data_IF_383909347046
#
_entry.id   IF_383909347046
#
_cell.length_a   1.000
_cell.length_b   1.000
_cell.length_c   1.000
_cell.angle_alpha   90.00
_cell.angle_beta   90.00
_cell.angle_gamma   90.00
#
_symmetry.space_group_name_H-M   'P 1'
#
loop_
_entity.id
_entity.type
_entity.pdbx_description
1 polymer ?
#
# COMPACT_ATOMS: atom_id res chain seq x y z
N UNK A 1 -29.26 74.44 -32.06
CA UNK A 1 -28.87 73.62 -32.86
C UNK A 1 -27.71 72.50 -31.49
N UNK A 2 -28.08 71.32 -31.40
CA UNK A 2 -27.40 70.83 -30.19
C UNK A 2 -26.09 70.33 -30.18
N UNK A 3 -25.20 70.03 -29.23
CA UNK A 3 -23.97 69.05 -29.41
C UNK A 3 -24.15 67.50 -29.03
N UNK A 4 -23.02 67.02 -30.10
CA UNK A 4 -23.23 65.17 -30.53
C UNK A 4 -22.36 65.49 -28.84
N UNK A 5 -23.28 64.02 -28.15
CA UNK A 5 -22.18 63.54 -27.50
C UNK A 5 -21.88 61.75 -28.18
N UNK A 6 -20.36 61.98 -27.89
CA UNK A 6 -19.88 60.66 -28.35
C UNK A 6 -19.93 59.78 -27.28
N UNK A 7 -20.69 58.73 -27.40
CA UNK A 7 -20.64 57.49 -26.73
C UNK A 7 -19.82 56.53 -27.12
N UNK A 8 -18.98 56.81 -25.60
CA UNK A 8 -17.35 55.32 -25.87
C UNK A 8 -17.85 54.46 -25.25
N UNK A 9 -17.97 53.08 -25.92
CA UNK A 9 -18.03 51.57 -25.54
C UNK A 9 -17.46 51.16 -24.24
N UNK A 10 -18.00 50.77 -22.85
CA UNK A 10 -17.15 50.35 -21.73
C UNK A 10 -16.31 48.64 -22.05
N UNK A 11 -15.34 49.02 -22.21
CA UNK A 11 -14.47 47.51 -22.75
C UNK A 11 -14.20 47.51 -21.04
N UNK A 12 -14.61 46.78 -20.27
CA UNK A 12 -14.30 46.02 -19.12
C UNK A 12 -13.25 45.21 -19.32
N UNK A 13 -12.13 45.67 -18.36
CA UNK A 13 -10.81 45.23 -18.40
C UNK A 13 -11.64 44.03 -17.51
N UNK A 14 -10.89 42.72 -18.57
CA UNK A 14 -10.68 41.61 -18.04
C UNK A 14 -9.63 42.05 -17.72
N UNK A 15 -8.90 42.56 -16.24
CA UNK A 15 -8.01 41.70 -15.07
C UNK A 15 -8.02 40.77 -14.83
N UNK A 16 -6.56 40.01 -16.09
CA UNK A 16 -6.02 39.02 -15.31
C UNK A 16 -5.73 39.09 -13.81
N UNK A 17 -6.11 38.21 -13.07
CA UNK A 17 -5.81 37.92 -11.63
C UNK A 17 -4.88 37.16 -11.55
N UNK A 18 -2.98 37.59 -12.10
CA UNK A 18 -2.52 37.09 -11.58
C UNK A 18 -2.53 36.22 -10.18
N UNK A 19 -3.53 35.04 -10.40
CA UNK A 19 -3.04 34.29 -9.63
C UNK A 19 -1.56 33.80 -9.17
N UNK A 20 -1.11 34.16 -7.89
CA UNK A 20 -0.04 33.98 -7.58
C UNK A 20 0.33 32.74 -7.12
N UNK A 21 0.65 31.37 -7.95
CA UNK A 21 0.77 30.16 -7.33
C UNK A 21 1.55 30.23 -6.29
N UNK A 22 1.02 30.03 -5.10
CA UNK A 22 1.57 29.55 -3.43
C UNK A 22 2.15 27.97 -3.60
N UNK A 23 3.16 27.49 -3.68
CA UNK A 23 3.70 25.89 -3.74
C UNK A 23 4.12 26.09 -2.50
N UNK A 24 3.41 24.86 -1.65
CA UNK A 24 3.61 24.34 -0.18
C UNK A 24 4.76 23.76 -0.18
N UNK A 25 5.72 23.66 0.50
CA UNK A 25 6.44 22.56 1.12
C UNK A 25 6.19 21.70 1.71
N UNK A 26 6.79 20.22 0.98
CA UNK A 26 5.93 19.11 1.77
C UNK A 26 6.65 18.80 2.60
N UNK A 27 5.78 18.16 4.14
CA UNK A 27 5.97 18.27 5.63
C UNK A 27 6.86 17.37 5.75
N UNK A 28 7.56 17.30 6.85
CA UNK A 28 8.28 16.01 7.19
C UNK A 28 7.90 15.04 7.24
N UNK A 29 8.00 13.67 6.94
CA UNK A 29 7.76 12.60 7.25
C UNK A 29 8.81 12.04 8.07
N UNK A 30 9.94 11.68 8.52
CA UNK A 30 10.89 11.74 9.67
C UNK A 30 10.04 10.67 10.56
N UNK A 31 9.17 11.85 11.62
CA UNK A 31 8.60 11.15 12.61
C UNK A 31 7.81 9.71 12.17
N UNK A 32 7.41 9.37 10.99
CA UNK A 32 6.88 8.01 11.20
C UNK A 32 7.77 7.11 11.00
N UNK A 33 9.09 7.23 10.88
CA UNK A 33 10.34 6.29 11.03
C UNK A 33 11.29 5.99 12.36
N UNK A 34 11.17 5.29 13.42
CA UNK A 34 11.34 5.52 15.02
C UNK A 34 11.95 3.94 15.04
N UNK A 35 13.24 3.94 15.84
CA UNK A 35 14.15 2.90 16.23
C UNK A 35 12.62 1.84 17.10
N UNK A 36 12.51 0.84 16.28
CA UNK A 36 11.75 -0.46 17.60
C UNK A 36 12.65 -1.69 17.98
N UNK A 37 12.17 -1.41 19.79
CA UNK A 37 13.00 -2.23 20.58
C UNK A 37 13.27 -3.86 19.81
N UNK A 38 13.91 -4.66 19.34
CA UNK A 38 13.98 -6.08 18.75
C UNK A 38 13.17 -6.58 19.18
N UNK A 39 12.59 -6.97 20.99
CA UNK A 39 12.21 -7.92 21.23
C UNK A 39 10.60 -8.05 20.63
N UNK A 40 10.21 -7.03 19.83
CA UNK A 40 8.63 -6.42 19.38
C UNK A 40 8.30 -7.04 18.26
N UNK A 41 9.70 -7.74 17.76
CA UNK A 41 9.78 -8.55 16.68
C UNK A 41 9.19 -9.93 16.53
N UNK A 42 9.09 -10.55 15.89
CA UNK A 42 8.29 -12.24 15.95
C UNK A 42 9.75 -12.39 15.68
N UNK A 43 9.84 -14.22 16.06
CA UNK A 43 10.06 -14.81 16.26
C UNK A 43 10.67 -15.60 15.61
N UNK A 44 12.24 -16.54 15.15
CA UNK A 44 12.52 -17.56 13.77
C UNK A 44 12.28 -16.91 13.00
N UNK A 45 12.87 -15.54 12.71
CA UNK A 45 13.44 -14.84 11.53
C UNK A 45 14.62 -14.28 11.56
N UNK A 46 15.53 -14.60 10.06
CA UNK A 46 16.55 -13.43 9.73
C UNK A 46 16.60 -13.30 9.06
N UNK A 47 17.00 -11.44 8.52
CA UNK A 47 16.67 -10.57 7.70
C UNK A 47 18.06 -10.09 7.39
N UNK A 48 18.24 -9.16 6.71
CA UNK A 48 19.18 -8.44 5.85
C UNK A 48 18.48 -7.54 4.61
N UNK A 49 19.07 -5.97 4.68
CA UNK A 49 19.29 -5.41 3.35
C UNK A 49 20.57 -5.13 2.80
N UNK A 50 21.11 -5.10 1.61
CA UNK A 50 22.56 -4.99 1.03
C UNK A 50 22.20 -4.30 0.38
N UNK A 51 23.37 -3.24 -0.59
CA UNK A 51 23.46 -3.22 -1.90
C UNK A 51 24.31 -3.90 -2.62
N UNK A 52 23.37 -4.12 -3.95
CA UNK A 52 24.14 -4.96 -5.17
C UNK A 52 24.31 -4.47 -6.09
N UNK A 53 24.10 -2.94 -6.04
CA UNK A 53 24.48 -1.77 -7.57
C UNK A 53 23.73 -2.54 -8.83
N UNK A 54 22.17 -2.59 -8.05
CA UNK A 54 20.75 -1.82 -8.90
C UNK A 54 20.57 -0.88 -9.16
N UNK A 55 20.46 0.08 -7.67
CA UNK A 55 20.36 1.31 -7.28
C UNK A 55 21.98 1.95 -7.93
N UNK A 56 22.28 3.19 -8.47
CA UNK A 56 23.06 4.21 -8.61
C UNK A 56 23.94 4.56 -7.02
N UNK A 57 23.19 4.94 -6.06
CA UNK A 57 23.75 5.10 -5.09
C UNK A 57 24.62 3.99 -3.96
N UNK A 58 25.88 3.92 -3.39
CA UNK A 58 25.90 2.71 -2.96
C UNK A 58 25.83 2.80 -1.43
N UNK A 59 24.81 3.74 -0.89
CA UNK A 59 24.89 3.92 0.39
C UNK A 59 23.47 3.66 0.55
N UNK A 60 22.52 3.04 -0.70
CA UNK A 60 21.22 2.64 -0.57
C UNK A 60 20.91 1.04 -0.94
N UNK A 61 20.71 0.55 0.46
CA UNK A 61 19.97 -1.17 0.29
C UNK A 61 19.31 -1.29 -1.10
N UNK A 62 19.59 -2.59 -1.83
CA UNK A 62 19.00 -2.77 -2.92
C UNK A 62 18.43 -4.15 -3.47
N UNK A 63 18.90 -5.19 -2.56
CA UNK A 63 18.30 -6.40 -2.51
C UNK A 63 17.68 -6.79 -0.61
N UNK A 64 16.82 -6.95 -0.35
CA UNK A 64 16.36 -7.77 0.79
C UNK A 64 16.35 -9.22 0.77
N UNK A 65 16.52 -9.87 2.04
CA UNK A 65 16.85 -11.21 2.36
C UNK A 65 15.71 -11.25 3.47
N UNK A 66 15.08 -12.24 3.46
CA UNK A 66 14.27 -12.40 4.81
C UNK A 66 13.99 -14.10 4.66
N UNK A 67 14.45 -14.83 6.23
CA UNK A 67 14.59 -16.42 5.93
C UNK A 67 14.02 -16.32 7.34
N UNK A 68 13.11 -17.62 6.79
CA UNK A 68 12.16 -18.40 8.41
C UNK A 68 13.23 -19.14 9.24
N UNK A 69 13.42 -19.21 9.91
CA UNK A 69 14.52 -20.20 10.84
C UNK A 69 13.60 -21.00 11.58
N UNK A 70 12.29 -20.96 11.69
CA UNK A 70 11.70 -21.75 12.71
C UNK A 70 11.59 -23.42 12.22
N UNK A 71 11.86 -24.00 13.27
CA UNK A 71 11.43 -25.72 12.89
C UNK A 71 10.41 -26.43 12.59
N UNK A 72 9.07 -25.10 12.48
CA UNK A 72 7.88 -24.98 11.68
C UNK A 72 7.42 -25.11 10.61
N UNK A 73 6.54 -25.52 10.13
CA UNK A 73 5.96 -25.22 8.94
C UNK A 73 6.24 -23.85 8.73
N UNK A 74 6.57 -23.01 7.75
CA UNK A 74 6.21 -21.68 7.50
C UNK A 74 5.21 -21.52 6.52
N UNK A 75 3.32 -21.29 7.19
CA UNK A 75 2.72 -20.89 6.06
C UNK A 75 2.84 -19.29 5.72
N UNK A 76 2.69 -19.65 4.26
CA UNK A 76 2.59 -18.48 3.61
C UNK A 76 1.53 -18.18 2.70
N UNK A 77 1.19 -16.92 2.86
CA UNK A 77 0.07 -16.19 1.85
C UNK A 77 0.70 -14.96 0.94
N UNK A 78 -0.50 -15.00 0.02
CA UNK A 78 0.05 -13.72 -0.74
C UNK A 78 -1.45 -13.02 -1.45
N UNK A 79 -1.24 -11.64 -1.65
CA UNK A 79 -2.07 -10.87 -2.62
C UNK A 79 -1.38 -10.49 -3.83
N UNK A 80 -1.66 -10.58 -5.03
CA UNK A 80 -0.91 -9.89 -6.15
C UNK A 80 -1.65 -9.10 -6.89
N UNK A 81 -0.94 -8.27 -7.74
CA UNK A 81 -2.15 -7.10 -8.90
C UNK A 81 -2.41 -8.13 -9.77
N UNK A 82 -3.73 -7.28 -9.68
CA UNK A 82 -4.56 -7.85 -11.15
C UNK A 82 -4.33 -7.02 -12.47
N UNK A 83 -3.22 -6.98 -12.39
CA UNK A 83 -2.78 -5.84 -14.03
C UNK A 83 -2.28 -6.96 -14.55
N UNK A 84 -2.89 -6.67 -16.22
CA UNK A 84 -2.58 -7.65 -17.42
C UNK A 84 -1.22 -7.62 -17.49
N UNK A 85 -0.25 -6.71 -17.55
CA UNK A 85 1.18 -6.83 -17.57
C UNK A 85 1.63 -7.31 -16.27
N UNK A 86 1.29 -8.84 -15.40
CA UNK A 86 1.94 -8.89 -14.39
C UNK A 86 3.35 -9.19 -14.57
N UNK A 87 4.54 -8.53 -13.63
CA UNK A 87 6.08 -8.62 -13.93
C UNK A 87 6.15 -10.51 -13.85
N UNK A 88 7.57 -10.48 -14.05
CA UNK A 88 8.22 -11.66 -13.60
C UNK A 88 8.16 -12.35 -12.66
N UNK A 89 8.56 -11.45 -11.55
CA UNK A 89 8.21 -12.55 -9.99
C UNK A 89 6.99 -12.25 -9.63
N UNK A 90 6.22 -11.69 -10.11
CA UNK A 90 4.73 -11.91 -9.62
C UNK A 90 3.99 -13.49 -10.26
N UNK A 91 4.58 -13.95 -11.40
CA UNK A 91 4.13 -15.04 -12.00
C UNK A 91 5.32 -16.09 -11.45
N UNK A 92 5.99 -15.67 -10.97
CA UNK A 92 6.97 -17.04 -10.34
C UNK A 92 6.48 -17.25 -8.92
N UNK A 93 6.44 -16.39 -7.84
CA UNK A 93 6.01 -16.05 -6.83
C UNK A 93 4.20 -17.06 -6.59
N UNK A 94 3.49 -16.69 -7.61
CA UNK A 94 2.66 -17.30 -7.70
C UNK A 94 2.67 -18.87 -7.83
N UNK A 95 3.68 -19.32 -8.74
CA UNK A 95 4.13 -20.62 -9.34
C UNK A 95 4.78 -21.50 -7.66
N UNK A 96 5.37 -20.48 -6.97
CA UNK A 96 6.06 -20.65 -5.69
C UNK A 96 5.25 -21.11 -4.92
N UNK A 97 3.97 -20.24 -4.41
CA UNK A 97 3.13 -20.63 -3.74
C UNK A 97 2.02 -21.30 -3.77
N UNK A 98 1.75 -21.79 -5.03
CA UNK A 98 1.12 -22.88 -5.66
C UNK A 98 1.29 -24.15 -5.73
N UNK A 99 2.69 -24.46 -6.08
CA UNK A 99 3.50 -25.98 -5.70
C UNK A 99 4.12 -25.91 -4.25
N UNK A 100 3.89 -25.31 -3.28
CA UNK A 100 4.06 -25.04 -2.04
C UNK A 100 3.19 -25.75 -1.21
N UNK A 101 2.01 -25.35 -1.90
CA UNK A 101 0.65 -25.38 -0.99
C UNK A 101 0.51 -24.53 0.31
N UNK A 102 0.79 -23.56 0.09
CA UNK A 102 1.14 -22.05 0.51
C UNK A 102 2.31 -22.50 1.70
N UNK A 103 3.33 -23.02 1.84
CA UNK A 103 4.42 -23.24 2.67
C UNK A 103 5.88 -22.90 2.20
N UNK A 104 6.49 -21.68 2.45
CA UNK A 104 7.18 -21.19 1.92
C UNK A 104 8.10 -20.47 3.18
N UNK A 105 9.65 -20.35 3.14
CA UNK A 105 10.45 -19.81 4.10
C UNK A 105 10.78 -19.03 3.97
N UNK A 106 11.26 -18.40 2.76
CA UNK A 106 12.06 -17.23 2.59
C UNK A 106 11.09 -16.01 1.40
N UNK A 107 11.64 -15.00 1.54
CA UNK A 107 11.65 -13.87 0.64
C UNK A 107 12.73 -13.28 0.06
N UNK A 108 13.12 -13.10 -0.95
CA UNK A 108 14.14 -11.72 -2.05
C UNK A 108 13.28 -11.09 -2.47
N UNK A 109 13.64 -9.31 -2.17
CA UNK A 109 13.12 -8.42 -3.08
C UNK A 109 14.34 -7.46 -3.10
N UNK A 110 13.86 -7.17 -4.55
CA UNK A 110 15.00 -6.09 -5.38
C UNK A 110 14.38 -4.79 -4.99
N UNK A 111 14.90 -4.17 -5.43
CA UNK A 111 14.44 -2.38 -5.88
C UNK A 111 15.56 -1.63 -6.89
N UNK A 112 14.89 -0.86 -7.79
CA UNK A 112 15.41 -0.17 -8.56
C UNK A 112 15.07 -0.79 -10.04
N UNK A 113 14.81 -2.01 -10.49
CA UNK A 113 14.23 -2.55 -11.38
C UNK A 113 13.16 -3.76 -11.31
N UNK A 114 12.08 -3.14 -11.49
CA UNK A 114 10.38 -3.56 -11.43
C UNK A 114 10.65 -5.50 -12.35
N UNK A 115 11.18 -5.55 -13.09
CA UNK A 115 11.47 -6.86 -14.21
C UNK A 115 10.11 -7.49 -14.57
N UNK A 116 9.80 -6.14 -15.17
CA UNK A 116 8.08 -6.13 -15.70
C UNK A 116 8.47 -6.07 -17.02
N UNK A 117 7.72 -6.59 -17.95
CA UNK A 117 8.04 -6.73 -19.03
C UNK A 117 9.36 -6.98 -19.71
N UNK A 118 10.15 -8.04 -19.73
CA UNK A 118 11.41 -8.32 -19.77
C UNK A 118 11.23 -9.70 -20.46
N UNK A 119 10.55 -10.53 -21.19
CA UNK A 119 10.17 -11.90 -21.31
C UNK A 119 10.57 -12.77 -20.85
N UNK A 120 10.71 -13.97 -21.63
CA UNK A 120 11.56 -14.91 -21.33
C UNK A 120 12.83 -15.05 -20.05
N UNK A 121 13.60 -13.39 -20.58
CA UNK A 121 15.23 -13.59 -19.88
C UNK A 121 14.68 -13.24 -18.39
N UNK A 122 13.60 -12.13 -18.08
CA UNK A 122 12.70 -11.88 -16.81
C UNK A 122 12.73 -13.36 -15.89
N UNK A 123 12.05 -13.70 -16.55
CA UNK A 123 11.17 -14.89 -15.51
C UNK A 123 12.23 -16.13 -15.32
N UNK A 124 13.53 -16.45 -16.42
CA UNK A 124 15.10 -17.14 -15.83
C UNK A 124 15.61 -16.71 -14.88
N UNK A 125 16.15 -14.80 -14.79
CA UNK A 125 15.91 -14.34 -13.96
C UNK A 125 15.43 -14.46 -12.29
N UNK A 126 14.26 -13.98 -12.35
CA UNK A 126 13.44 -14.59 -10.81
C UNK A 126 13.54 -16.16 -10.41
N UNK A 127 13.65 -16.63 -11.09
CA UNK A 127 14.12 -18.52 -10.79
C UNK A 127 15.07 -18.17 -10.61
N UNK A 128 16.23 -17.52 -10.78
CA UNK A 128 17.57 -17.45 -10.33
C UNK A 128 17.86 -16.77 -9.00
N UNK A 129 16.96 -15.86 -8.87
CA UNK A 129 16.75 -15.65 -7.06
C UNK A 129 16.10 -16.62 -6.13
N UNK A 130 15.40 -17.10 -6.74
CA UNK A 130 14.49 -17.82 -6.01
C UNK A 130 15.13 -19.43 -5.60
N UNK A 131 16.04 -20.11 -6.60
CA UNK A 131 17.33 -21.00 -6.21
C UNK A 131 18.38 -20.65 -5.05
N UNK A 132 18.80 -19.69 -5.58
CA UNK A 132 20.27 -19.00 -4.51
C UNK A 132 19.72 -18.49 -3.45
N UNK A 133 18.32 -18.21 -3.01
CA UNK A 133 18.13 -17.82 -1.58
C UNK A 133 17.56 -19.06 -1.29
N UNK A 134 16.87 -20.01 -1.72
CA UNK A 134 16.49 -21.57 -1.22
C UNK A 134 17.93 -22.30 -0.75
N UNK A 135 19.05 -21.71 -1.96
CA UNK A 135 20.29 -22.07 -0.94
C UNK A 135 20.63 -21.65 0.01
N UNK A 136 20.52 -20.63 1.12
CA UNK A 136 20.77 -19.94 1.76
C UNK A 136 19.79 -20.79 2.99
N UNK A 137 18.51 -21.26 3.25
CA UNK A 137 17.62 -22.55 3.75
C UNK A 137 18.54 -23.12 4.57
N UNK A 138 18.00 -23.97 5.51
CA UNK A 138 18.82 -25.32 6.44
C UNK A 138 18.18 -26.15 5.20
N UNK A 139 18.94 -26.83 5.08
CA UNK A 139 18.03 -28.23 3.49
C UNK A 139 17.73 -29.49 4.79
N UNK A 140 17.85 -29.92 6.33
CA UNK A 140 17.20 -30.73 7.51
C UNK A 140 15.70 -29.71 7.87
N UNK A 141 15.36 -28.27 7.32
CA UNK A 141 14.15 -28.08 7.60
C UNK A 141 13.66 -28.06 6.75
N UNK A 142 13.39 -29.36 5.52
CA UNK A 142 12.75 -28.96 4.14
C UNK A 142 11.57 -29.40 4.28
N UNK A 143 10.40 -28.20 4.17
CA UNK A 143 8.89 -29.56 4.52
C UNK A 143 8.24 -30.20 3.22
N UNK A 144 9.08 -30.11 1.79
CA UNK A 144 8.51 -30.59 0.64
C UNK A 144 10.11 -32.07 0.62
N UNK A 145 9.95 -33.04 1.02
CA UNK A 145 10.97 -34.21 1.05
C UNK A 145 11.34 -34.21 -0.96
N UNK A 146 10.41 -33.41 -1.79
CA UNK A 146 10.20 -34.52 -2.95
C UNK A 146 11.40 -32.80 -3.72
N UNK A 147 11.68 -31.91 -3.06
CA UNK A 147 12.84 -30.61 -3.35
C UNK A 147 12.23 -29.70 -4.45
N UNK A 148 10.94 -28.80 -3.83
CA UNK A 148 10.48 -27.69 -4.38
C UNK A 148 11.00 -26.60 -3.73
N UNK A 149 10.81 -25.55 -4.20
CA UNK A 149 10.98 -24.14 -4.34
C UNK A 149 10.35 -23.33 -3.03
N UNK A 150 11.01 -22.89 -2.09
CA UNK A 150 10.40 -22.29 -0.50
C UNK A 150 10.80 -20.73 -0.85
N UNK A 151 11.13 -20.08 -1.84
CA UNK A 151 11.44 -18.44 -1.92
C UNK A 151 10.17 -18.02 -2.87
N UNK A 152 9.74 -16.98 -2.35
CA UNK A 152 8.94 -16.25 -2.74
C UNK A 152 10.12 -14.75 -3.69
N UNK A 153 9.39 -14.06 -4.57
CA UNK A 153 9.70 -13.18 -5.17
C UNK A 153 9.53 -11.69 -5.64
N UNK A 154 10.30 -10.45 -5.14
CA UNK A 154 9.82 -9.45 -4.98
C UNK A 154 10.20 -8.34 -6.00
N UNK A 155 10.17 -7.48 -6.81
CA UNK A 155 10.86 -6.46 -7.98
C UNK A 155 10.18 -5.17 -7.78
N UNK A 156 10.54 -4.40 -7.58
CA UNK A 156 10.21 -2.85 -7.88
C UNK A 156 11.14 -1.91 -8.64
N UNK A 157 11.10 -0.95 -9.37
CA UNK A 157 11.35 0.33 -10.04
C UNK A 157 11.22 0.18 -11.56
N UNK A 158 12.30 0.50 -12.45
CA UNK A 158 11.92 0.67 -13.70
C UNK A 158 11.04 -0.62 -14.26
N UNK A 159 10.42 -0.29 -15.39
CA UNK A 159 10.02 -1.09 -16.44
C UNK A 159 10.53 -1.43 -17.95
N UNK A 160 10.78 -2.65 -18.02
CA UNK A 160 11.51 -2.64 -19.87
C UNK A 160 12.58 -2.79 -19.57
N UNK A 161 13.14 -3.00 -18.37
CA UNK A 161 14.94 -3.49 -18.20
C UNK A 161 14.73 -4.22 -17.11
N UNK A 162 15.75 -5.00 -17.97
CA UNK A 162 16.30 -6.81 -17.72
C UNK A 162 17.22 -6.58 -16.04
N UNK A 163 16.73 -7.19 -14.84
CA UNK A 163 17.93 -7.30 -13.43
C UNK A 163 18.86 -7.61 -14.36
N UNK A 164 20.15 -6.55 -13.13
CA UNK A 164 21.40 -7.03 -13.39
C UNK A 164 21.69 -8.25 -12.19
N UNK A 165 21.11 -9.09 -13.17
CA UNK A 165 20.90 -10.64 -12.30
C UNK A 165 22.57 -10.85 -11.70
N UNK A 166 23.79 -11.20 -12.34
CA UNK A 166 25.02 -11.62 -11.72
C UNK A 166 25.21 -11.07 -10.39
N UNK A 167 24.30 -9.69 -10.03
CA UNK A 167 25.01 -8.53 -9.18
C UNK A 167 24.35 -9.31 -7.73
N UNK A 168 22.82 -9.66 -8.18
CA UNK A 168 21.74 -10.18 -7.41
C UNK A 168 22.47 -11.42 -7.00
N UNK A 169 22.78 -12.05 -7.98
CA UNK A 169 23.33 -13.94 -7.25
C UNK A 169 24.70 -13.31 -6.33
N UNK A 170 25.48 -12.72 -6.54
CA UNK A 170 26.83 -12.37 -5.82
C UNK A 170 26.38 -11.94 -4.57
N UNK A 171 25.22 -10.94 -4.51
CA UNK A 171 24.83 -10.35 -3.10
C UNK A 171 23.75 -11.32 -2.05
N UNK A 172 23.27 -12.38 -2.90
CA UNK A 172 22.80 -13.51 -2.32
C UNK A 172 23.79 -14.72 -1.91
N UNK A 173 24.55 -14.86 -2.68
CA UNK A 173 25.73 -15.73 -1.83
C UNK A 173 26.52 -15.17 -1.26
N UNK A 174 26.86 -13.53 -1.10
CA UNK A 174 27.29 -13.35 -0.27
C UNK A 174 27.00 -13.35 1.70
N UNK A 175 25.53 -14.12 1.24
CA UNK A 175 25.29 -13.94 2.79
C UNK A 175 25.21 -15.09 3.58
N UNK A 176 26.32 -16.28 2.65
CA UNK A 176 26.27 -17.99 3.44
C UNK A 176 27.90 -17.92 4.45
N UNK A 177 28.66 -16.54 4.08
CA UNK A 177 30.06 -15.72 4.43
C UNK A 177 29.81 -15.99 5.88
N UNK A 178 31.27 -15.98 6.46
CA UNK A 178 31.18 -15.30 8.22
C UNK A 178 30.67 -13.58 8.35
N UNK A 179 30.69 -13.10 7.26
CA UNK A 179 30.76 -11.54 7.21
C UNK A 179 29.16 -11.04 7.00
N UNK A 180 28.30 -12.10 6.88
CA UNK A 180 26.84 -11.96 7.41
C UNK A 180 26.13 -10.98 7.49
N UNK A 181 25.59 -10.42 7.10
CA UNK A 181 24.18 -9.60 7.77
C UNK A 181 23.05 -9.58 8.17
N UNK A 182 22.55 -11.07 7.77
CA UNK A 182 21.60 -11.47 8.31
C UNK A 182 21.54 -11.33 10.09
N UNK A 183 20.38 -11.05 10.49
CA UNK A 183 20.08 -10.75 12.07
C UNK A 183 18.78 -10.77 12.45
N UNK A 184 18.22 -10.23 13.68
CA UNK A 184 17.31 -10.25 13.87
C UNK A 184 16.60 -9.09 14.63
N UNK A 185 17.57 -7.82 14.72
CA UNK A 185 17.30 -7.07 15.46
C UNK A 185 16.90 -6.16 14.92
N UNK A 186 16.71 -4.76 14.98
CA UNK A 186 16.11 -3.66 14.60
C UNK A 186 17.12 -2.85 13.38
N UNK A 187 18.01 -3.04 13.57
CA UNK A 187 19.39 -2.66 12.22
C UNK A 187 19.05 -4.12 11.14
N UNK A 188 19.33 -5.07 11.32
CA UNK A 188 18.51 -5.98 10.33
C UNK A 188 17.24 -6.12 9.67
N UNK A 189 16.07 -5.62 10.44
CA UNK A 189 14.59 -4.79 10.17
C UNK A 189 14.79 -4.19 9.14
N UNK A 190 15.43 -2.94 9.72
CA UNK A 190 15.32 -1.56 9.05
C UNK A 190 16.43 -1.54 7.88
N UNK A 191 17.85 -2.13 7.81
CA UNK A 191 18.22 -2.32 6.59
C UNK A 191 17.10 -3.26 5.65
N UNK A 192 16.60 -4.10 5.88
CA UNK A 192 15.20 -5.34 4.98
C UNK A 192 14.41 -3.61 4.13
N UNK A 193 14.03 -3.11 5.32
CA UNK A 193 12.84 -1.95 4.69
C UNK A 193 13.31 -0.97 3.92
N UNK A 194 14.94 -0.53 4.11
CA UNK A 194 15.62 0.51 3.65
C UNK A 194 15.97 -0.49 2.29
N UNK A 195 16.00 -1.82 1.79
CA UNK A 195 16.01 -2.25 0.64
C UNK A 195 14.96 -2.67 -0.44
N UNK A 196 13.39 -2.25 0.34
CA UNK A 196 12.52 -2.30 -0.72
C UNK A 196 12.32 -0.84 -1.29
N UNK A 197 12.65 -0.06 -0.69
CA UNK A 197 12.56 2.06 -0.70
C UNK A 197 12.80 1.62 -2.49
N UNK A 198 11.89 2.65 -3.39
CA UNK A 198 12.50 3.62 -4.45
C UNK A 198 12.40 4.92 -4.01
N UNK A 199 11.26 5.29 -4.24
CA UNK A 199 11.10 6.94 -4.33
C UNK A 199 10.38 7.34 -3.00
N UNK A 200 10.22 6.62 -1.99
CA UNK A 200 10.34 6.88 -0.71
C UNK A 200 10.89 7.37 0.20
N UNK A 201 10.10 8.20 0.92
CA UNK A 201 11.54 9.15 1.71
C UNK A 201 11.37 8.52 3.02
N UNK A 202 11.15 7.48 3.84
CA UNK A 202 11.41 7.14 5.02
C UNK A 202 11.18 5.64 5.09
N UNK A 203 12.08 4.89 5.56
CA UNK A 203 11.48 3.13 5.68
C UNK A 203 10.36 2.71 6.57
N UNK A 204 9.01 2.04 5.84
CA UNK A 204 8.08 1.41 6.40
C UNK A 204 7.89 0.67 7.18
N UNK A 205 7.86 0.47 8.67
CA UNK A 205 8.26 -1.01 9.41
C UNK A 205 7.65 -0.50 10.80
N UNK A 206 6.96 -1.26 10.85
CA UNK A 206 6.07 -1.35 12.31
C UNK A 206 6.55 -2.97 12.62
N UNK A 207 5.97 -2.87 14.10
CA UNK A 207 6.04 -4.19 14.86
C UNK A 207 5.23 -3.68 16.14
N UNK A 208 4.32 -5.15 16.31
CA UNK A 208 3.15 -4.99 17.32
C UNK A 208 3.09 -6.47 17.80
N UNK A 209 2.78 -6.09 19.32
CA UNK A 209 2.31 -7.79 19.91
C UNK A 209 1.07 -7.87 20.49
N UNK A 210 0.38 -9.15 20.38
CA UNK A 210 -0.80 -9.14 20.39
C UNK A 210 -0.97 -10.64 21.05
N UNK A 211 -2.28 -10.58 21.49
CA UNK A 211 -2.50 -11.67 22.53
C UNK A 211 -4.03 -12.98 22.16
N UNK A 212 -3.36 -13.81 22.05
CA UNK A 212 -5.06 -14.91 21.73
C UNK A 212 -5.04 -16.16 23.23
N UNK A 213 -5.66 -16.06 23.44
CA UNK A 213 -6.12 -16.93 24.98
C UNK A 213 -4.97 -16.85 25.96
N UNK A 214 -4.33 -15.81 25.98
CA UNK A 214 -3.40 -15.58 27.09
C UNK A 214 -2.27 -15.94 26.37
N UNK A 215 -1.69 -16.05 25.07
CA UNK A 215 -0.55 -16.30 24.63
C UNK A 215 -0.46 -15.44 24.13
N UNK A 216 1.01 -14.36 24.26
CA UNK A 216 1.31 -13.03 23.08
C UNK A 216 1.93 -13.92 22.08
N UNK A 217 1.71 -13.06 20.88
CA UNK A 217 2.29 -13.60 19.34
C UNK A 217 2.95 -12.21 18.99
N UNK A 218 3.95 -11.98 17.95
CA UNK A 218 4.37 -10.97 17.19
C UNK A 218 3.87 -10.98 16.10
N UNK A 219 3.79 -9.77 15.81
CA UNK A 219 3.72 -9.11 14.18
C UNK A 219 4.53 -7.94 13.70
N UNK A 220 5.82 -7.85 12.80
CA UNK A 220 6.34 -7.15 11.99
C UNK A 220 6.10 -6.99 10.28
N UNK A 221 6.02 -5.90 10.15
CA UNK A 221 6.04 -5.47 8.65
C UNK A 221 6.44 -4.75 7.72
N UNK A 222 7.41 -4.51 6.81
CA UNK A 222 7.81 -3.46 6.20
C UNK A 222 7.01 -3.86 4.58
N UNK A 223 6.55 -2.37 4.08
CA UNK A 223 6.46 -1.69 2.92
C UNK A 223 6.88 -1.35 2.17
N UNK A 224 6.48 -0.45 0.96
CA UNK A 224 7.11 0.50 -0.10
C UNK A 224 6.01 1.04 -1.05
N UNK A 225 6.20 2.14 -1.12
CA UNK A 225 5.06 2.74 -2.19
C UNK A 225 4.99 4.16 -2.05
N UNK A 226 4.57 5.17 -2.93
CA UNK A 226 4.76 6.38 -2.85
C UNK A 226 4.35 6.76 -3.92
N UNK A 227 4.59 6.54 -5.28
CA UNK A 227 4.01 6.58 -6.45
C UNK A 227 3.09 5.37 -7.25
N UNK A 228 2.73 5.22 -8.24
CA UNK A 228 1.70 4.21 -9.00
C UNK A 228 1.10 3.18 -7.44
N UNK A 229 0.24 4.16 -7.06
CA UNK A 229 -0.29 3.51 -5.11
C UNK A 229 -1.67 3.58 -5.84
N UNK A 230 -2.78 2.58 -6.86
CA UNK A 230 -4.26 2.21 -6.21
C UNK A 230 -3.76 1.32 -6.42
N UNK A 231 -3.78 0.05 -5.32
CA UNK A 231 -3.55 -1.05 -5.67
C UNK A 231 -5.13 -2.19 -5.69
N UNK A 232 -5.16 -3.24 -6.74
CA UNK A 232 -6.22 -3.96 -6.94
C UNK A 232 -5.56 -5.48 -6.76
N UNK A 233 -5.41 -5.96 -5.65
CA UNK A 233 -4.93 -7.13 -4.93
C UNK A 233 -5.79 -8.12 -5.01
N UNK A 234 -5.46 -9.38 -4.90
CA UNK A 234 -6.01 -10.79 -4.82
C UNK A 234 -5.73 -12.04 -4.61
N UNK A 235 -6.09 -12.88 -4.23
CA UNK A 235 -5.32 -14.23 -4.45
C UNK A 235 -4.69 -14.29 -5.79
N UNK A 236 -4.02 -15.80 -5.40
CA UNK A 236 -4.04 -16.31 -6.98
C UNK A 236 -5.39 -16.62 -7.46
N UNK A 237 -5.62 -15.56 -8.98
CA UNK A 237 -6.63 -15.78 -9.35
C UNK A 237 -6.69 -16.89 -10.43
N UNK A 238 -7.32 -17.49 -10.88
CA UNK A 238 -7.93 -18.09 -12.17
C UNK A 238 -7.97 -17.62 -12.83
N UNK A 239 -7.08 -17.54 -14.19
CA UNK A 239 -7.11 -16.85 -15.05
C UNK A 239 -8.78 -16.37 -16.36
N UNK A 240 -9.27 -15.37 -15.79
CA UNK A 240 -10.18 -14.31 -16.71
C UNK A 240 -10.05 -12.88 -16.45
N UNK A 241 -9.61 -12.19 -17.25
CA UNK A 241 -9.28 -10.85 -17.51
C UNK A 241 -10.93 -9.23 -17.57
N UNK A 242 -9.80 -8.46 -17.42
CA UNK A 242 -9.95 -7.93 -18.58
C UNK A 242 -9.25 -6.46 -18.66
N UNK A 243 -8.76 -5.57 -19.62
CA UNK A 243 -7.72 -4.64 -19.41
C UNK A 243 -8.02 -3.55 -19.39
N UNK A 244 -7.60 -2.69 -19.31
CA UNK A 244 -7.01 -0.87 -19.33
C UNK A 244 -6.32 -0.17 -18.27
N UNK A 245 -5.71 0.66 -19.58
CA UNK A 245 -4.49 1.59 -18.97
C UNK A 245 -2.63 1.25 -19.12
N UNK A 246 -1.86 2.07 -19.51
CA UNK A 246 -0.57 1.99 -19.66
C UNK A 246 0.40 3.29 -18.53
N UNK A 247 0.96 3.20 -17.93
CA UNK A 247 2.02 4.20 -17.93
C UNK A 247 2.53 4.55 -16.23
N UNK A 248 3.80 4.58 -16.39
CA UNK A 248 4.88 5.21 -15.37
C UNK A 248 4.92 5.30 -13.96
N UNK A 249 6.03 4.76 -13.42
CA UNK A 249 6.34 3.61 -12.36
C UNK A 249 6.52 4.58 -10.70
N UNK A 250 5.69 3.51 -10.08
CA UNK A 250 6.38 2.65 -8.93
C UNK A 250 5.53 1.52 -8.62
N UNK A 251 5.12 0.97 -7.34
CA UNK A 251 4.69 -0.18 -7.01
C UNK A 251 4.25 0.01 -5.73
N UNK A 252 3.30 -0.69 -5.23
CA UNK A 252 3.10 -1.46 -3.57
C UNK A 252 3.99 -2.38 -3.44
N UNK A 253 5.03 -2.60 -2.44
CA UNK A 253 5.51 -4.24 -2.44
C UNK A 253 5.90 -4.43 -0.40
N UNK A 254 4.84 -5.45 -0.29
CA UNK A 254 4.82 -5.67 1.11
C UNK A 254 5.06 -6.98 1.92
N UNK A 255 5.65 -7.42 3.15
CA UNK A 255 5.67 -8.13 3.48
C UNK A 255 5.31 -8.35 4.94
N UNK A 256 4.91 -8.98 5.70
CA UNK A 256 4.56 -9.14 6.92
C UNK A 256 4.49 -10.59 7.60
N UNK A 257 5.31 -10.45 8.63
CA UNK A 257 5.90 -11.75 9.31
C UNK A 257 5.50 -11.82 10.79
N UNK A 258 4.59 -13.10 11.02
CA UNK A 258 4.37 -13.21 12.24
C UNK A 258 5.18 -14.79 12.76
N UNK A 259 5.26 -14.94 14.10
CA UNK A 259 5.62 -15.94 14.76
C UNK A 259 4.15 -16.81 15.37
N UNK A 260 2.97 -16.51 14.96
CA UNK A 260 2.16 -17.04 15.31
C UNK A 260 1.74 -18.54 14.33
N UNK A 261 1.67 -19.95 15.19
CA UNK A 261 1.06 -20.82 13.62
C UNK A 261 -0.61 -20.61 13.30
N UNK A 262 -0.36 -20.35 11.74
CA UNK A 262 -1.69 -20.14 10.95
C UNK A 262 -1.82 -21.31 9.85
N UNK A 263 -3.03 -22.17 9.91
CA UNK A 263 -3.23 -22.66 8.88
C UNK A 263 -3.22 -22.00 7.22
N UNK A 264 -2.23 -22.52 5.97
CA UNK A 264 -1.76 -21.59 4.84
C UNK A 264 -3.60 -21.15 4.63
N UNK A 265 -4.24 -22.21 4.41
CA UNK A 265 -5.61 -21.68 3.93
C UNK A 265 -6.31 -20.25 4.43
N UNK A 266 -6.29 -20.78 6.65
CA UNK A 266 -6.92 -19.40 7.29
C UNK A 266 -6.32 -18.34 6.97
N UNK A 267 -4.50 -18.51 6.73
CA UNK A 267 -3.66 -17.46 6.74
C UNK A 267 -3.98 -16.62 5.55
N UNK A 268 -4.65 -17.70 4.57
CA UNK A 268 -4.72 -16.42 2.94
C UNK A 268 -6.39 -15.89 3.32
N UNK A 269 -7.20 -16.29 3.42
CA UNK A 269 -8.12 -15.97 3.86
C UNK A 269 -8.43 -14.89 4.85
N UNK A 270 -7.71 -14.96 6.04
CA UNK A 270 -7.02 -13.40 6.65
C UNK A 270 -6.61 -12.55 5.84
N UNK A 271 -5.73 -12.80 5.06
CA UNK A 271 -4.94 -11.43 4.52
C UNK A 271 -5.82 -11.19 2.97
N UNK A 272 -6.50 -11.96 2.44
CA UNK A 272 -7.64 -11.57 1.46
C UNK A 272 -8.42 -10.44 2.38
N UNK A 273 -8.81 -10.95 3.65
CA UNK A 273 -9.80 -10.08 4.12
C UNK A 273 -9.28 -8.61 5.04
N UNK A 274 -7.70 -8.70 5.01
CA UNK A 274 -6.88 -7.71 5.54
C UNK A 274 -6.57 -6.68 4.65
N UNK A 275 -6.05 -7.70 3.31
CA UNK A 275 -5.70 -6.42 1.87
C UNK A 275 -6.94 -5.80 1.90
N UNK A 276 -7.98 -6.42 1.64
CA UNK A 276 -9.38 -6.04 0.67
C UNK A 276 -9.95 -4.32 1.29
N UNK A 277 -9.72 -4.30 2.87
CA UNK A 277 -9.32 -3.22 4.40
C UNK A 277 -8.51 -2.07 4.57
N UNK A 278 -7.49 -2.43 3.59
CA UNK A 278 -6.21 -1.74 4.24
C UNK A 278 -5.68 -1.47 2.25
N UNK A 279 -4.49 -2.03 1.78
CA UNK A 279 -3.62 -1.57 0.87
C UNK A 279 -4.91 -1.88 -0.30
N UNK A 280 -6.27 -2.56 -0.75
CA UNK A 280 -6.85 -2.03 -1.16
C UNK A 280 -7.78 -1.14 -1.27
N UNK A 281 -7.49 0.02 -0.04
CA UNK A 281 -8.23 0.82 0.33
C UNK A 281 -7.40 2.38 0.45
N UNK A 282 -5.72 2.18 -0.27
CA UNK A 282 -5.65 3.17 -0.60
C UNK A 282 -5.33 4.36 -1.93
N UNK A 283 -4.89 4.78 -2.29
CA UNK A 283 -4.78 5.48 -3.69
C UNK A 283 -4.09 6.80 -3.47
N UNK A 284 -2.68 7.12 -3.85
CA UNK A 284 -1.86 8.29 -4.35
C UNK A 284 -2.32 8.71 -5.61
N UNK A 285 -2.18 8.16 -6.67
CA UNK A 285 -2.82 8.66 -8.28
C UNK A 285 -3.63 8.13 -8.91
N UNK A 286 -4.07 6.71 -8.37
CA UNK A 286 -4.87 6.37 -9.20
C UNK A 286 -4.72 4.93 -10.13
N UNK A 287 -3.07 5.01 -10.18
CA UNK A 287 -2.45 3.97 -11.44
C UNK A 287 -2.21 2.46 -10.53
N UNK A 288 -2.65 1.41 -11.07
CA UNK A 288 -2.43 0.02 -10.43
C UNK A 288 -1.36 -0.18 -10.96
N UNK A 289 -0.32 -0.77 -10.14
CA UNK A 289 1.17 -1.57 -10.39
C UNK A 289 1.24 -2.71 -11.33
N UNK A 290 1.99 -2.94 -12.17
CA UNK A 290 2.35 -4.86 -12.70
C UNK A 290 2.94 -5.44 -11.38
N UNK A 291 3.76 -4.55 -10.28
CA UNK A 291 4.06 -5.53 -9.43
C UNK A 291 3.39 -6.01 -8.12
N UNK A 292 2.00 -5.55 -7.64
CA UNK A 292 2.01 -5.19 -6.06
C UNK A 292 1.61 -6.59 -5.90
N UNK A 293 2.29 -6.34 -4.58
CA UNK A 293 2.49 -7.48 -4.13
C UNK A 293 2.41 -7.44 -2.46
N UNK A 294 1.79 -8.26 -1.36
CA UNK A 294 1.56 -7.75 -0.38
C UNK A 294 1.68 -9.52 0.19
N UNK A 295 2.46 -10.12 0.93
CA UNK A 295 2.98 -11.37 1.43
C UNK A 295 2.93 -11.11 2.92
N UNK A 296 2.19 -13.06 3.38
CA UNK A 296 2.50 -12.99 5.04
C UNK A 296 3.41 -14.08 4.80
N UNK A 297 3.81 -14.17 6.10
CA UNK A 297 4.43 -15.50 6.51
C UNK A 297 4.31 -15.84 8.31
N UNK A 298 3.99 -16.67 8.23
CA UNK A 298 3.68 -17.42 9.28
C UNK A 298 4.56 -18.74 9.98
N UNK A 299 5.44 -18.25 10.83
CA UNK A 299 6.72 -19.26 11.13
C UNK A 299 6.26 -19.94 12.19
N UNK A 300 4.77 -20.03 13.37
CA UNK A 300 4.46 -20.81 14.31
C UNK A 300 5.38 -20.44 15.50
N UNK A 301 6.55 -19.55 15.67
CA UNK A 301 7.55 -20.07 16.36
C UNK A 301 7.30 -19.60 17.52
N UNK A 302 6.50 -19.34 18.15
CA UNK A 302 5.78 -18.65 19.25
C UNK A 302 4.95 -19.91 19.82
N UNK A 303 5.13 -20.71 19.13
CA UNK A 303 4.60 -22.75 20.10
C UNK A 303 3.31 -22.93 20.17
N UNK A 304 2.36 -22.70 19.63
CA UNK A 304 0.99 -23.02 19.42
C UNK A 304 0.46 -24.18 18.07
N UNK A 305 -0.80 -24.97 19.01
CA UNK A 305 -1.87 -25.44 17.54
C UNK A 305 -1.99 -23.88 16.41
N UNK A 306 -2.14 -24.84 15.46
CA UNK A 306 -2.13 -24.05 13.79
C UNK A 306 -3.71 -23.84 14.27
N UNK A 307 -3.58 -21.88 14.59
CA UNK A 307 -4.73 -21.01 13.91
C UNK A 307 -5.36 -21.37 12.92
N UNK A 308 -6.97 -21.86 13.00
CA UNK A 308 -7.25 -21.97 11.48
C UNK A 308 -8.63 -21.98 11.62
N UNK A 309 -9.83 -21.46 10.59
CA UNK A 309 -10.95 -20.87 10.41
C UNK A 309 -12.30 -21.81 10.93
N UNK A 310 -11.90 -23.16 10.62
CA UNK A 310 -13.10 -24.38 10.57
C UNK A 310 -12.62 -25.18 12.18
N UNK A 311 -11.39 -25.20 12.61
CA UNK A 311 -11.29 -25.77 13.77
C UNK A 311 -10.98 -25.67 15.04
N UNK A 312 -10.42 -23.65 14.79
CA UNK A 312 -10.37 -22.83 16.23
C UNK A 312 -11.09 -21.16 15.26
N UNK A 313 -11.75 -21.58 14.91
CA UNK A 313 -12.92 -20.12 14.57
C UNK A 313 -12.81 -18.72 15.67
N UNK A 314 -13.06 -19.03 16.85
CA UNK A 314 -12.20 -17.82 17.62
C UNK A 314 -10.87 -17.04 17.61
N UNK A 315 -9.68 -18.09 17.94
CA UNK A 315 -8.51 -17.73 18.26
C UNK A 315 -8.37 -16.77 16.24
N UNK A 316 -9.17 -17.47 15.54
CA UNK A 316 -8.83 -16.79 13.75
C UNK A 316 -9.72 -15.70 13.68
N UNK A 317 -10.41 -15.44 14.12
CA UNK A 317 -11.27 -14.09 13.93
C UNK A 317 -10.61 -13.02 14.95
N UNK A 318 -9.76 -13.35 16.43
CA UNK A 318 -9.13 -12.23 16.73
C UNK A 318 -7.55 -11.94 15.68
N UNK A 319 -6.87 -13.13 15.00
CA UNK A 319 -5.88 -12.97 14.16
C UNK A 319 -6.10 -12.32 13.00
N UNK A 320 -7.82 -12.51 12.68
CA UNK A 320 -7.92 -11.38 11.32
C UNK A 320 -7.92 -10.18 11.61
N UNK A 321 -8.79 -9.99 12.43
CA UNK A 321 -8.66 -8.58 12.74
C UNK A 321 -7.40 -8.06 13.50
N UNK A 322 -6.74 -8.47 13.97
CA UNK A 322 -4.82 -8.14 14.37
C UNK A 322 -4.12 -7.78 13.19
N UNK A 323 -4.44 -8.42 11.84
CA UNK A 323 -3.89 -8.61 10.39
C UNK A 323 -3.95 -7.62 9.90
N UNK A 324 -5.78 -7.56 10.14
CA UNK A 324 -6.38 -6.00 9.36
C UNK A 324 -5.78 -5.43 9.74
N UNK A 325 -5.86 -4.81 11.41
CA UNK A 325 -5.72 -3.55 11.65
C UNK A 325 -4.13 -3.18 11.19
N UNK A 326 -3.34 -4.02 11.80
CA UNK A 326 -2.07 -4.47 11.15
C UNK A 326 -1.37 -3.85 9.72
N UNK A 327 -2.24 -4.29 9.19
CA UNK A 327 -1.86 -4.05 7.15
C UNK A 327 -3.00 -2.58 6.91
N UNK A 328 -3.91 -2.32 7.41
CA UNK A 328 -3.97 -0.81 7.29
C UNK A 328 -3.16 0.37 8.15
N UNK A 329 -2.50 0.28 9.17
CA UNK A 329 -1.28 1.02 9.67
C UNK A 329 -0.29 0.74 8.54
N UNK A 330 0.17 -0.15 8.35
CA UNK A 330 1.43 0.06 7.17
C UNK A 330 0.56 0.72 5.75
N UNK A 331 -0.28 0.10 5.50
CA UNK A 331 -1.00 0.92 4.21
C UNK A 331 -1.18 2.51 4.18
N UNK A 332 -1.42 2.90 5.42
CA UNK A 332 -1.32 4.27 5.67
C UNK A 332 -0.35 5.56 5.51
N UNK A 333 1.16 4.61 5.86
CA UNK A 333 2.52 4.83 5.56
C UNK A 333 2.75 5.10 4.03
N UNK A 334 2.08 4.49 3.19
CA UNK A 334 2.22 4.25 2.06
C UNK A 334 1.52 5.64 1.51
N UNK A 335 0.34 6.32 2.16
CA UNK A 335 -0.53 7.36 1.33
C UNK A 335 -0.03 8.56 1.83
N UNK A 336 0.71 8.05 3.66
CA UNK A 336 1.49 9.28 3.95
C UNK A 336 2.46 10.34 3.09
N UNK A 337 3.31 8.67 2.85
CA UNK A 337 4.37 8.90 1.89
C UNK A 337 4.44 9.38 0.39
N UNK A 338 2.86 9.26 0.21
CA UNK A 338 2.66 9.80 -1.60
C UNK A 338 3.45 10.99 -1.94
N UNK A 339 4.12 10.66 -3.01
CA UNK A 339 4.79 11.36 -3.80
C UNK A 339 4.67 13.00 -3.93
N UNK A 340 4.76 14.29 -3.36
CA UNK A 340 4.19 15.10 -3.26
C UNK A 340 3.21 15.66 -2.19
N UNK A 341 2.90 14.40 -2.05
CA UNK A 341 1.92 14.55 -0.70
C UNK A 341 1.90 15.63 0.19
N UNK A 342 0.93 16.32 0.98
CA UNK A 342 1.13 17.74 2.16
C UNK A 342 -0.35 17.48 3.21
N UNK A 343 -1.22 16.15 2.68
CA UNK A 343 -1.92 16.03 3.52
C UNK A 343 -1.84 14.35 3.41
N UNK A 344 -3.03 14.19 4.92
CA UNK A 344 -3.18 12.48 4.71
C UNK A 344 -5.06 12.65 4.69
N UNK A 345 -5.69 11.84 3.65
CA UNK A 345 -7.37 12.30 3.75
C UNK A 345 -7.55 10.70 4.16
N UNK A 346 -8.72 10.94 5.04
CA UNK A 346 -9.50 9.62 5.26
C UNK A 346 -10.67 9.76 4.74
N UNK A 347 -11.41 8.89 3.60
CA UNK A 347 -12.68 8.80 3.22
C UNK A 347 -13.47 8.12 3.64
N UNK A 348 -14.60 8.07 4.53
CA UNK A 348 -15.51 7.47 5.03
C UNK A 348 -16.91 7.35 4.50
N UNK A 349 -17.23 6.30 3.94
CA UNK A 349 -18.93 6.30 3.10
C UNK A 349 -19.51 5.20 4.13
N UNK A 350 -20.06 5.87 4.53
CA UNK A 350 -21.56 4.97 5.30
C UNK A 350 -22.89 4.91 4.99
N UNK A 351 -23.36 4.20 5.53
CA UNK A 351 -24.87 3.67 5.17
C UNK A 351 -24.85 3.39 3.92
N UNK A 352 -24.46 2.47 3.25
CA UNK A 352 -24.27 1.58 2.24
C UNK A 352 -25.10 0.34 1.94
N UNK A 353 -25.73 -0.25 0.95
CA UNK A 353 -26.61 -1.10 1.40
C UNK A 353 -25.30 -2.59 0.73
N UNK A 354 -24.01 -2.24 0.85
CA UNK A 354 -22.53 -2.99 0.72
C UNK A 354 -21.68 -2.84 1.12
N UNK A 355 -20.57 -3.66 1.32
CA UNK A 355 -19.17 -3.32 1.53
C UNK A 355 -18.60 -2.57 -0.11
N UNK A 356 -19.04 -3.33 -0.47
CA UNK A 356 -18.72 -3.12 -2.06
C UNK A 356 -19.31 -1.76 -2.78
N UNK A 357 -20.34 -1.53 -2.35
CA UNK A 357 -20.72 -0.05 -2.90
C UNK A 357 -20.03 1.03 -2.00
N UNK A 358 -20.17 1.26 -0.55
CA UNK A 358 -18.99 1.73 0.02
C UNK A 358 -17.74 2.22 -0.73
N UNK A 359 -17.36 0.86 -1.14
CA UNK A 359 -16.00 0.89 -1.22
C UNK A 359 -15.54 1.71 -2.41
N UNK A 360 -16.46 1.16 -3.92
CA UNK A 360 -16.34 2.14 -4.41
C UNK A 360 -16.41 3.22 -4.46
N UNK A 361 -17.51 3.77 -3.75
CA UNK A 361 -17.46 5.58 -3.64
C UNK A 361 -16.37 5.89 -3.35
N UNK A 362 -16.25 5.12 -2.29
CA UNK A 362 -14.36 5.83 -1.25
C UNK A 362 -13.59 5.73 -2.31
N UNK A 363 -13.12 4.75 -2.79
CA UNK A 363 -12.25 4.60 -4.20
C UNK A 363 -12.39 5.76 -5.29
N UNK A 364 -13.64 6.10 -5.87
CA UNK A 364 -13.86 7.13 -6.98
C UNK A 364 -13.60 8.32 -6.21
N UNK A 365 -13.89 9.10 -4.94
CA UNK A 365 -14.06 10.18 -4.47
C UNK A 365 -12.01 10.55 -4.22
N UNK A 366 -11.49 9.12 -3.93
CA UNK A 366 -9.60 8.76 -3.65
C UNK A 366 -9.06 9.19 -4.72
N UNK A 367 -9.67 8.90 -5.55
CA UNK A 367 -9.16 8.88 -7.23
C UNK A 367 -9.33 9.93 -7.78
N UNK A 368 -10.41 11.16 -7.42
CA UNK A 368 -11.04 12.17 -8.10
C UNK A 368 -9.42 13.30 -8.09
N UNK A 369 -9.13 13.64 -9.29
CA UNK A 369 -8.13 14.59 -9.35
C UNK A 369 -8.59 16.30 -9.31
N UNK A 370 -10.06 16.24 -9.02
CA UNK A 370 -10.41 17.59 -8.99
C UNK A 370 -10.70 17.03 -6.79
N UNK A 371 -11.16 16.07 -6.77
CA UNK A 371 -11.09 16.18 -5.32
C UNK A 371 -9.43 16.35 -4.68
N UNK A 372 -8.70 16.03 -4.90
CA UNK A 372 -7.58 15.78 -4.26
C UNK A 372 -6.94 17.06 -5.04
N UNK A 373 -6.95 17.93 -5.85
CA UNK A 373 -6.37 19.35 -6.51
C UNK A 373 -7.44 20.33 -4.90
N UNK A 374 -8.69 20.02 -4.73
CA UNK A 374 -9.27 21.07 -3.80
C UNK A 374 -8.44 20.89 -2.06
N UNK A 375 -8.51 19.52 -2.07
CA UNK A 375 -7.61 19.13 -0.78
C UNK A 375 -6.52 20.27 -0.55
N UNK A 376 -5.62 20.23 -1.74
CA UNK A 376 -4.21 20.70 -1.49
C UNK A 376 -4.68 22.42 -1.80
N UNK A 377 -5.55 22.55 -2.36
CA UNK A 377 -6.05 24.08 -2.30
C UNK A 377 -6.32 24.79 -0.95
N UNK A 378 -6.84 23.26 -0.40
CA UNK A 378 -7.70 23.61 1.40
C UNK A 378 -8.85 24.62 0.94
N UNK A 379 -9.52 24.22 -0.03
CA UNK A 379 -10.39 24.19 -0.40
C UNK A 379 -12.39 23.24 -0.11
N UNK A 380 -13.08 24.07 0.67
CA UNK A 380 -14.26 22.87 0.78
C UNK A 380 -15.13 22.50 0.48
N UNK A 381 -14.46 22.14 -0.83
CA UNK A 381 -15.13 22.01 -2.26
C UNK A 381 -15.91 20.28 -2.05
N UNK A 382 -16.88 20.42 -1.53
CA UNK A 382 -17.83 18.98 -0.97
C UNK A 382 -18.53 19.06 -2.47
N UNK A 383 -18.93 19.90 -3.54
CA UNK A 383 -19.45 19.93 -4.68
C UNK A 383 -19.38 18.91 -5.78
N UNK A 384 -17.31 18.92 -5.48
CA UNK A 384 -16.82 17.79 -6.09
C UNK A 384 -16.82 16.15 -6.03
N UNK A 385 -17.30 16.43 -4.40
CA UNK A 385 -17.08 14.84 -3.37
C UNK A 385 -18.46 14.60 -4.20
N UNK A 386 -19.11 15.55 -3.86
CA UNK A 386 -20.94 14.72 -4.93
C UNK A 386 -20.84 14.51 -5.96
N UNK A 387 -19.87 15.14 -7.03
CA UNK A 387 -20.36 14.79 -8.62
C UNK A 387 -19.34 13.03 -8.42
N UNK A 388 -18.38 12.89 -7.79
CA UNK A 388 -17.63 11.81 -7.85
C UNK A 388 -18.31 10.84 -6.80
N UNK A 389 -19.32 11.12 -6.18
CA UNK A 389 -19.96 10.01 -5.46
C UNK A 389 -21.47 9.66 -6.75
N UNK A 390 -21.89 10.41 -6.74
CA UNK A 390 -22.91 10.50 -7.59
C UNK A 390 -22.96 9.74 -9.49
N UNK A 391 -21.74 9.48 -9.77
CA UNK A 391 -21.27 9.20 -11.17
C UNK A 391 -20.72 7.81 -10.39
N UNK A 392 -20.65 7.31 -9.68
CA UNK A 392 -20.57 5.50 -9.48
C UNK A 392 -21.99 4.36 -9.36
N UNK A 393 -21.93 3.33 -10.17
CA UNK A 393 -23.02 2.71 -10.30
C UNK A 393 -22.88 1.89 -8.92
N UNK A 394 -24.09 1.95 -8.44
CA UNK A 394 -23.97 1.19 -7.45
C UNK A 394 -25.05 -0.66 -7.45
N UNK A 395 -24.77 -0.95 -6.50
CA UNK A 395 -26.08 -2.33 -6.42
C UNK A 395 -27.79 -1.72 -6.33
N UNK A 396 -28.15 -0.52 -5.09
CA UNK A 396 -28.94 -0.18 -5.24
C UNK A 396 -28.97 1.70 -5.82
N UNK A 397 -29.56 2.20 -6.79
CA UNK A 397 -29.38 3.44 -7.32
C UNK A 397 -29.57 4.77 -6.18
N UNK A 398 -28.38 5.47 -6.02
CA UNK A 398 -28.33 5.99 -5.04
C UNK A 398 -29.57 7.55 -5.28
N UNK A 399 -30.05 8.03 -3.67
CA UNK A 399 -30.87 8.18 -3.80
C UNK A 399 -30.29 10.48 -3.03
N UNK A 400 -29.75 11.11 -3.60
CA UNK A 400 -29.06 12.12 -3.56
C UNK A 400 -30.37 12.78 -2.37
N UNK A 401 -30.95 12.87 -2.06
CA UNK A 401 -32.04 13.34 -0.95
C UNK A 401 -31.98 12.53 0.27
N UNK A 402 -30.73 11.72 0.27
CA UNK A 402 -30.45 11.13 1.56
C UNK A 402 -29.05 11.41 1.60
N UNK A 403 -28.33 11.70 0.85
CA UNK A 403 -26.51 12.05 1.01
C UNK A 403 -26.07 13.25 1.87
N UNK A 404 -25.41 12.82 3.20
CA UNK A 404 -25.41 13.85 3.77
C UNK A 404 -23.35 13.85 3.38
N UNK A 405 -22.77 15.09 3.59
CA UNK A 405 -21.18 15.47 3.56
C UNK A 405 -20.75 16.17 4.86
N UNK A 406 -19.49 15.84 5.17
CA UNK A 406 -18.91 16.46 6.42
C UNK A 406 -17.16 16.27 6.15
N UNK A 407 -16.63 17.40 6.74
CA UNK A 407 -15.41 17.66 6.97
C UNK A 407 -14.87 17.14 8.39
N UNK A 408 -14.44 16.11 9.17
CA UNK A 408 -13.87 15.51 10.50
C UNK A 408 -12.69 16.11 10.59
N UNK A 409 -12.48 16.93 11.44
CA UNK A 409 -10.79 17.49 11.80
C UNK A 409 -10.36 16.18 12.90
N UNK A 410 -9.02 16.33 12.40
CA UNK A 410 -8.16 15.24 13.87
C UNK A 410 -7.99 15.36 14.75
N UNK A 411 -8.27 17.11 15.45
CA UNK A 411 -7.83 17.01 16.12
C UNK A 411 -8.96 16.47 17.86
N UNK A 412 -9.69 16.01 17.46
CA UNK A 412 -11.08 15.81 18.22
C UNK A 412 -12.26 16.23 18.56
N UNK A 413 -12.19 17.88 17.71
CA UNK A 413 -13.50 18.70 17.42
C UNK A 413 -14.33 18.10 16.71
N UNK A 414 -15.15 19.14 16.75
CA UNK A 414 -16.14 18.88 16.09
C UNK A 414 -16.77 18.98 14.63
N UNK A 415 -17.38 17.43 13.98
CA UNK A 415 -17.54 17.63 12.86
C UNK A 415 -18.24 18.79 11.90
N UNK A 416 -17.79 18.86 10.39
CA UNK A 416 -18.48 20.45 9.77
C UNK A 416 -18.92 19.56 8.85
N UNK A 417 -20.74 20.00 9.23
CA UNK A 417 -21.06 19.34 7.78
C UNK A 417 -21.35 20.40 6.99
N UNK A 418 -21.41 19.99 5.97
CA UNK A 418 -21.52 20.56 4.60
C UNK A 418 -22.56 20.70 2.95
N UNK A 419 -22.86 19.60 3.61
CA UNK A 419 -24.57 18.93 2.99
C UNK A 419 -25.12 17.74 4.04
N UNK A 420 -26.43 17.96 4.32
CA UNK A 420 -27.71 17.40 4.99
C UNK A 420 -28.76 17.22 4.50
N UNK A 421 -28.54 15.40 4.22
CA UNK A 421 -30.28 14.79 3.30
C UNK A 421 -30.44 15.66 1.96
N UNK A 422 -29.15 15.89 1.62
CA UNK A 422 -29.44 16.57 -0.23
C UNK A 422 -29.47 17.76 -0.18
N UNK A 423 -29.26 18.71 0.78
CA UNK A 423 -29.78 19.83 1.18
C UNK A 423 -27.97 20.39 1.60
N UNK A 424 -27.60 22.19 0.56
CA UNK A 424 -26.41 22.39 1.69
C UNK A 424 -26.79 23.22 2.48
N UNK A 425 -25.54 23.12 3.16
CA UNK A 425 -25.78 23.92 4.78
C UNK A 425 -25.02 25.20 4.53
N UNK A 426 -25.64 26.43 5.60
CA UNK A 426 -24.79 27.26 5.35
C UNK A 426 -23.21 27.38 6.54
N UNK A 427 -21.96 27.33 5.80
CA UNK A 427 -20.98 26.54 5.76
C UNK A 427 -19.96 27.76 6.39
N UNK A 428 -19.63 27.16 7.49
CA UNK A 428 -18.60 28.32 7.95
C UNK A 428 -17.82 28.14 7.68
N UNK A 429 -16.92 29.01 6.41
CA UNK A 429 -15.50 29.37 5.53
C UNK A 429 -14.31 29.20 6.46
N UNK A 430 -14.49 29.64 7.51
CA UNK A 430 -13.43 29.97 8.24
C UNK A 430 -12.93 28.79 9.24
N UNK A 431 -14.02 28.11 9.30
CA UNK A 431 -13.72 26.40 10.18
C UNK A 431 -13.42 25.25 9.06
N UNK A 432 -14.31 25.76 8.02
CA UNK A 432 -13.87 24.45 7.07
C UNK A 432 -12.57 24.64 6.36
N UNK A 433 -12.01 26.14 6.40
CA UNK A 433 -10.17 26.26 6.35
C UNK A 433 -9.35 25.83 7.52
N UNK A 434 -9.95 25.82 8.82
CA UNK A 434 -8.75 25.64 9.64
C UNK A 434 -8.77 23.74 9.68
N UNK A 435 -9.84 23.10 9.29
CA UNK A 435 -9.96 21.54 9.42
C UNK A 435 -9.08 21.68 8.30
N UNK A 436 -9.14 21.91 7.20
CA UNK A 436 -8.91 21.73 5.83
C UNK A 436 -7.18 21.85 5.83
N UNK A 437 -6.51 22.94 6.52
CA UNK A 437 -5.51 23.33 6.63
C UNK A 437 -4.56 22.37 7.36
N UNK A 438 -5.50 21.35 8.21
CA UNK A 438 -4.14 20.40 8.92
C UNK A 438 -3.92 19.14 7.68
N UNK A 439 -2.69 19.04 8.42
CA UNK A 439 -1.77 17.73 7.74
C UNK A 439 -2.80 16.52 7.74
N UNK A 440 -3.86 16.15 8.49
CA UNK A 440 -4.70 14.99 8.76
C UNK A 440 -6.11 15.35 9.02
N UNK A 441 -6.87 15.03 8.33
CA UNK A 441 -8.49 15.04 8.61
C UNK A 441 -9.51 13.97 7.94
N UNK A 442 -10.50 14.09 7.82
CA UNK A 442 -11.65 13.23 7.22
C UNK A 442 -12.74 13.70 6.26
N UNK A 443 -12.93 12.86 5.02
CA UNK A 443 -14.38 13.14 4.48
C UNK A 443 -15.05 12.44 4.75
N UNK A 444 -16.02 12.46 5.16
CA UNK A 444 -17.17 11.73 6.14
C UNK A 444 -18.46 11.70 4.84
N UNK A 445 -18.99 10.76 4.08
CA UNK A 445 -20.20 10.53 3.44
C UNK A 445 -21.24 9.38 3.99
N UNK A 446 -22.29 9.81 4.05
CA UNK A 446 -23.21 9.18 4.77
C UNK A 446 -24.34 8.84 3.20
N UNK A 447 -24.63 7.91 3.12
CA UNK A 447 -25.92 7.43 1.93
C UNK A 447 -26.86 7.17 2.35
N UNK A 448 -27.52 6.50 3.98
CA UNK A 448 -28.93 6.69 3.94
C UNK A 448 -29.53 5.45 3.70
N UNK A 449 -28.46 4.12 2.46
CA UNK A 449 -29.26 3.38 1.88
C UNK A 449 -29.12 2.02 2.65
N UNK A 450 -28.78 1.62 3.70
CA UNK A 450 -28.11 0.83 4.42
C UNK A 450 -27.13 0.95 5.80
N UNK A 451 -26.33 -0.20 5.70
CA UNK A 451 -25.71 -0.24 7.29
C UNK A 451 -24.02 -0.48 6.59
N UNK A 452 -24.21 -0.97 6.21
CA UNK A 452 -22.89 -1.10 5.49
C UNK A 452 -21.68 0.33 5.50
N UNK A 453 -20.56 -0.20 5.77
CA UNK A 453 -19.05 1.24 5.56
C UNK A 453 -17.95 0.49 5.10
N UNK A 454 -17.04 1.44 4.34
CA UNK A 454 -15.37 1.85 3.92
C UNK A 454 -15.15 2.69 3.84
N UNK A 455 -14.06 2.73 4.12
CA UNK A 455 -12.78 3.34 4.65
C UNK A 455 -12.05 3.73 3.65
N UNK A 456 -11.45 4.29 3.03
CA UNK A 456 -10.08 4.89 2.35
C UNK A 456 -9.34 5.64 2.52
N UNK A 457 -7.78 5.83 2.12
CA UNK A 457 -6.90 6.52 2.57
C UNK A 457 -6.39 7.10 1.23
N UNK A 458 -6.51 8.39 1.24
CA UNK A 458 -5.85 8.91 -0.23
C UNK A 458 -4.51 10.51 0.36
N UNK A 459 -4.66 10.60 -0.29
CA UNK A 459 -3.53 12.06 -0.18
C UNK A 459 -4.43 13.42 -1.20
N UNK A 460 -4.08 14.66 -0.88
CA UNK A 460 -3.92 15.69 -2.61
C UNK A 460 -2.93 15.45 -3.47
N UNK A 461 -2.98 16.42 -4.28
CA UNK A 461 -2.23 16.34 -5.52
C UNK A 461 -1.98 17.77 -5.71
N UNK A 462 -0.78 17.71 -5.39
CA UNK A 462 0.10 18.40 -5.64
C UNK A 462 1.17 19.15 -6.71
N UNK A 463 1.54 20.20 -6.72
CA UNK A 463 2.85 20.99 -7.87
C UNK A 463 3.53 19.77 -7.86
N UNK A 464 4.18 19.46 -7.05
CA UNK A 464 5.67 18.33 -6.30
C UNK A 464 5.43 17.17 -7.24
N UNK A 465 3.88 16.39 -6.93
CA UNK A 465 4.03 15.23 -7.77
C UNK A 465 4.00 15.62 -8.98
N UNK A 466 3.64 16.62 -9.73
CA UNK A 466 4.28 16.78 -11.09
C UNK A 466 5.02 16.97 -11.69
N UNK A 467 6.28 17.42 -10.72
CA UNK A 467 7.49 17.80 -10.98
C UNK A 467 8.18 16.67 -10.80
N UNK A 468 7.84 15.48 -9.39
CA UNK A 468 8.51 14.18 -9.41
C UNK A 468 8.59 13.55 -10.74
N UNK A 469 7.18 12.98 -11.19
CA UNK A 469 6.80 12.35 -11.90
C UNK A 469 7.05 12.85 -13.54
N UNK A 470 7.28 14.26 -13.58
CA UNK A 470 7.71 14.51 -15.44
C UNK A 470 9.30 14.69 -15.48
N UNK A 471 10.16 14.71 -14.46
CA UNK A 471 11.32 14.83 -14.21
C UNK A 471 12.39 13.41 -13.96
N UNK A 472 11.15 12.51 -13.45
CA UNK A 472 11.88 10.83 -13.18
C UNK A 472 12.97 10.05 -13.91
N UNK A 473 12.95 10.37 -15.31
CA UNK A 473 13.99 9.75 -16.04
C UNK A 473 14.82 10.95 -16.95
N UNK A 474 14.60 12.59 -16.37
CA UNK A 474 15.96 13.40 -16.87
C UNK A 474 17.63 13.01 -16.37
#
# INVERSE_FOLDING_TARGET
MAPLKLILPHILKRFSSTSSITIKPTPSKAHHHQPIPSLSFPHGYLLTGIHTGIKKSPLVPDLALILSTSQHPTSAAACFTRNAFKAAPVLVSQEVLEKSGGRVRAVVVSSGCANAVTGKKGLEDAWAMVRETDALLDPKAKLNKDGGNETLVMSTGVIGQTLPIAKIISGIQSQVQTTHTLGSDFDAWERAAKAFMTTDTFPKLRARKFVIRGKEYRMAGMDKGAGMIHPDMGPMASTTGSSGASGLHATLLGCILTDAAVSPRSLQSALMYAVERSFNSISVDGDMSTNDTIIVLANGAAGAGAIDEESDRESYEIFKQELTAFAADLAKLVVRDGEGATKFVTVTVNGAPSYADAHKIASRISTSALVKTALYGEDANWGRILASTGCVALSTPLNPSLVSVSFVPSDGSSALPVLVDGEPEDVDEARAKEILQEEEFEVRVELGLGAESATYWTCDFSYEYVRINGDYRS
#
